data_IF_177458670010
#
_entry.id   IF_177458670010
#
_cell.length_a   1.000
_cell.length_b   1.000
_cell.length_c   1.000
_cell.angle_alpha   90.00
_cell.angle_beta   90.00
_cell.angle_gamma   90.00
#
_symmetry.space_group_name_H-M   'P 1'
#
loop_
_entity.id
_entity.type
_entity.pdbx_description
1 polymer ?
#
# COMPACT_ATOMS: atom_id res chain seq x y z
N UNK A 1 -19.30 -13.62 24.09
CA UNK A 1 -18.17 -12.54 24.23
C UNK A 1 -18.30 -11.60 23.03
N UNK A 2 -18.52 -10.68 22.89
CA UNK A 2 -18.44 -9.69 21.80
C UNK A 2 -16.95 -9.47 21.65
N UNK A 3 -16.84 -9.32 20.17
CA UNK A 3 -14.90 -8.97 19.78
C UNK A 3 -15.09 -7.49 20.07
N UNK A 4 -13.88 -7.26 20.08
CA UNK A 4 -13.73 -5.03 20.04
C UNK A 4 -13.13 -5.32 18.77
N UNK A 5 -14.38 -4.59 17.96
CA UNK A 5 -13.70 -4.37 16.44
C UNK A 5 -13.32 -3.04 16.21
N UNK A 6 -12.19 -2.85 17.17
CA UNK A 6 -11.49 -1.84 16.32
C UNK A 6 -10.45 -1.97 15.78
N UNK A 7 -10.87 -2.41 14.79
CA UNK A 7 -9.79 -2.48 13.09
C UNK A 7 -8.69 -1.27 13.45
N UNK A 8 -7.27 -1.45 13.29
CA UNK A 8 -6.14 -0.47 13.28
C UNK A 8 -6.71 0.63 12.32
N UNK A 9 -7.54 -0.11 10.94
CA UNK A 9 -7.77 0.65 10.01
C UNK A 9 -9.31 2.22 10.46
N UNK A 10 -9.60 2.23 11.67
CA UNK A 10 -10.68 3.57 12.18
C UNK A 10 -9.47 4.57 12.71
N UNK A 11 -8.54 4.04 13.26
CA UNK A 11 -7.63 4.86 14.49
C UNK A 11 -6.90 5.99 13.26
N UNK A 12 -6.43 5.51 12.06
CA UNK A 12 -5.97 6.37 11.15
C UNK A 12 -6.49 7.28 10.11
N UNK A 13 -8.08 7.66 10.44
CA UNK A 13 -9.16 8.17 9.61
C UNK A 13 -8.99 9.84 10.31
N UNK A 14 -8.47 10.43 10.97
CA UNK A 14 -9.00 11.27 12.09
C UNK A 14 -7.92 12.57 11.90
N UNK A 15 -6.73 12.10 11.44
CA UNK A 15 -5.31 13.29 11.32
C UNK A 15 -5.11 13.58 10.17
N UNK A 16 -6.19 13.43 9.19
CA UNK A 16 -6.15 14.09 7.81
C UNK A 16 -6.09 15.39 7.53
N UNK A 17 -5.04 16.46 7.89
CA UNK A 17 -5.13 17.48 7.42
C UNK A 17 -5.55 18.34 6.12
N UNK A 18 -6.19 19.10 6.14
CA UNK A 18 -6.86 19.33 4.71
C UNK A 18 -6.33 19.40 3.36
N UNK A 19 -4.69 19.65 3.36
CA UNK A 19 -3.94 19.32 2.43
C UNK A 19 -3.84 17.83 1.76
N UNK A 20 -4.22 17.06 2.93
CA UNK A 20 -4.04 15.43 2.38
C UNK A 20 -5.45 15.11 2.03
N UNK A 21 -6.35 15.56 2.13
CA UNK A 21 -7.64 15.56 1.65
C UNK A 21 -8.25 16.35 0.18
N UNK A 22 -7.12 17.20 0.19
CA UNK A 22 -7.09 18.24 -0.76
C UNK A 22 -6.52 17.22 -1.85
N UNK A 23 -4.93 16.66 -1.77
CA UNK A 23 -4.16 15.80 -2.65
C UNK A 23 -5.01 14.65 -3.21
N UNK A 24 -5.34 14.09 -1.89
CA UNK A 24 -6.36 12.63 -2.15
C UNK A 24 -7.52 13.08 -3.54
N UNK A 25 -7.97 14.26 -3.55
CA UNK A 25 -8.98 14.54 -4.84
C UNK A 25 -8.96 15.01 -5.83
N UNK A 26 -7.32 15.72 -5.53
CA UNK A 26 -6.70 15.85 -6.77
C UNK A 26 -6.21 14.99 -7.77
N UNK A 27 -5.21 13.75 -6.69
CA UNK A 27 -4.88 13.07 -6.81
C UNK A 27 -6.02 11.66 -7.83
N UNK A 28 -7.59 11.88 -7.49
CA UNK A 28 -8.06 10.77 -8.28
C UNK A 28 -9.18 11.42 -9.17
N UNK A 29 -8.89 12.95 -9.16
CA UNK A 29 -10.16 13.41 -10.49
C UNK A 29 -8.87 13.64 -11.41
N UNK A 30 -7.46 13.78 -11.47
CA UNK A 30 -6.49 14.55 -12.56
C UNK A 30 -5.34 13.14 -13.01
N UNK A 31 -6.07 11.87 -12.38
CA UNK A 31 -6.01 10.82 -13.44
C UNK A 31 -6.72 10.07 -14.36
N UNK A 32 -7.89 10.81 -14.30
CA UNK A 32 -8.83 10.65 -15.96
C UNK A 32 -8.48 10.99 -16.80
N UNK A 33 -8.77 10.18 -18.24
CA UNK A 33 -8.35 10.47 -18.97
C UNK A 33 -9.07 11.79 -19.90
N UNK A 34 -10.97 11.53 -18.95
CA UNK A 34 -11.48 13.09 -19.33
C UNK A 34 -11.36 14.37 -18.91
N UNK A 35 -10.28 14.60 -17.71
CA UNK A 35 -9.79 15.56 -17.15
C UNK A 35 -9.01 16.49 -18.12
N UNK A 36 -7.87 15.35 -18.53
CA UNK A 36 -6.82 15.91 -19.74
C UNK A 36 -7.62 16.35 -20.73
N UNK A 37 -8.52 15.71 -21.60
CA UNK A 37 -9.62 16.04 -22.70
C UNK A 37 -10.27 17.63 -22.50
N UNK A 38 -10.94 17.75 -21.33
CA UNK A 38 -11.25 19.25 -20.84
C UNK A 38 -10.36 20.07 -20.86
N UNK A 39 -8.97 19.68 -20.21
CA UNK A 39 -8.09 20.71 -19.84
C UNK A 39 -7.43 21.32 -21.13
N UNK A 40 -6.56 20.01 -22.17
CA UNK A 40 -6.25 20.88 -23.08
C UNK A 40 -7.78 21.28 -24.35
N UNK A 41 -8.90 21.23 -23.94
CA UNK A 41 -9.52 22.05 -24.65
C UNK A 41 -9.72 23.33 -23.99
N UNK A 42 -9.89 23.94 -22.91
CA UNK A 42 -9.76 24.84 -22.37
C UNK A 42 -8.21 25.73 -22.52
N UNK A 43 -7.02 25.06 -22.67
CA UNK A 43 -5.82 25.37 -23.10
C UNK A 43 -6.16 26.03 -24.61
N UNK A 44 -6.76 24.91 -25.77
CA UNK A 44 -6.69 25.92 -27.09
C UNK A 44 -8.21 26.59 -26.91
N UNK A 45 -9.06 26.92 -26.48
CA UNK A 45 -10.21 27.54 -26.25
C UNK A 45 -9.26 29.53 -25.51
N UNK A 46 -8.83 28.93 -25.06
CA UNK A 46 -7.97 30.45 -24.58
C UNK A 46 -6.86 30.97 -25.24
N UNK A 47 -6.08 29.81 -26.05
CA UNK A 47 -5.21 30.52 -27.15
C UNK A 47 -6.51 31.51 -28.26
N UNK A 48 -7.28 30.74 -28.27
CA UNK A 48 -7.91 31.29 -29.65
C UNK A 48 -8.97 32.49 -29.13
N UNK A 49 -9.13 32.40 -28.08
CA UNK A 49 -9.61 33.86 -27.36
C UNK A 49 -9.00 35.00 -27.20
N UNK A 50 -7.61 34.78 -26.76
CA UNK A 50 -7.04 36.06 -26.40
C UNK A 50 -6.20 36.34 -27.45
N UNK A 51 -5.92 35.41 -28.95
CA UNK A 51 -5.40 36.03 -29.77
C UNK A 51 -6.15 36.33 -30.86
N UNK A 52 -7.78 36.59 -30.34
CA UNK A 52 -8.48 36.78 -31.63
C UNK A 52 -9.62 38.63 -30.98
N UNK A 53 -9.53 38.16 -29.49
CA UNK A 53 -10.23 39.08 -28.68
C UNK A 53 -9.37 40.43 -27.84
N UNK A 54 -8.55 39.93 -26.77
CA UNK A 54 -8.08 40.64 -25.73
C UNK A 54 -6.78 41.01 -26.08
N UNK A 55 -5.42 40.27 -26.66
CA UNK A 55 -4.33 40.23 -26.85
C UNK A 55 -3.33 40.83 -26.01
N UNK A 56 -3.97 39.95 -24.39
CA UNK A 56 -2.95 40.27 -23.30
C UNK A 56 -2.09 39.13 -23.36
N UNK A 57 -1.79 38.23 -24.13
CA UNK A 57 -0.42 37.02 -24.32
C UNK A 57 -0.29 36.50 -25.65
N UNK A 58 -0.08 37.95 -26.59
CA UNK A 58 0.50 37.42 -27.76
C UNK A 58 1.10 35.85 -27.93
N UNK A 59 1.58 35.64 -28.94
CA UNK A 59 2.36 34.36 -29.02
C UNK A 59 3.67 34.89 -28.71
N UNK A 60 4.49 34.29 -28.24
CA UNK A 60 4.57 32.69 -27.91
C UNK A 60 3.71 32.48 -26.33
N UNK A 61 3.07 33.04 -25.91
CA UNK A 61 2.38 33.01 -24.50
C UNK A 61 2.60 32.56 -23.45
N UNK A 62 3.77 33.32 -22.91
CA UNK A 62 4.96 33.86 -21.86
C UNK A 62 3.91 33.53 -20.27
N UNK A 63 2.59 33.89 -20.50
CA UNK A 63 1.82 33.72 -19.03
C UNK A 63 1.13 32.48 -19.08
N UNK A 64 1.14 31.61 -19.91
CA UNK A 64 -0.05 30.50 -20.21
C UNK A 64 1.44 29.45 -19.91
N UNK A 65 2.35 29.79 -20.53
CA UNK A 65 3.72 28.74 -20.43
C UNK A 65 4.25 28.78 -18.31
N UNK A 66 3.93 30.31 -17.91
CA UNK A 66 4.84 30.23 -16.87
C UNK A 66 3.66 29.36 -15.85
N UNK A 67 2.24 29.60 -15.84
CA UNK A 67 1.66 29.30 -15.33
C UNK A 67 1.68 27.78 -15.37
N UNK A 68 1.59 27.25 -16.40
CA UNK A 68 1.70 25.40 -16.56
C UNK A 68 2.74 24.87 -16.04
N UNK A 69 4.43 25.78 -15.96
CA UNK A 69 5.64 24.99 -15.19
C UNK A 69 5.19 24.88 -13.89
N UNK A 70 4.45 25.99 -13.48
CA UNK A 70 4.07 26.46 -11.99
C UNK A 70 3.20 25.12 -11.43
N UNK A 71 1.99 24.34 -12.19
CA UNK A 71 1.72 23.99 -12.16
C UNK A 71 2.15 22.51 -12.45
N UNK A 72 3.27 22.31 -12.81
CA UNK A 72 4.06 20.71 -13.04
C UNK A 72 4.78 20.62 -11.85
N UNK A 73 5.20 22.03 -11.25
CA UNK A 73 6.12 21.84 -10.21
C UNK A 73 5.48 21.35 -9.14
N UNK A 74 4.32 22.06 -8.95
CA UNK A 74 3.36 21.96 -7.62
C UNK A 74 3.15 20.68 -8.06
N UNK A 75 2.62 19.81 -8.75
CA UNK A 75 2.46 18.83 -8.93
C UNK A 75 3.46 17.93 -9.21
N UNK A 76 4.61 17.87 -9.10
CA UNK A 76 6.04 17.04 -9.01
C UNK A 76 5.95 17.06 -7.02
N UNK A 77 6.37 18.39 -6.33
CA UNK A 77 6.49 18.42 -5.12
C UNK A 77 5.14 17.45 -4.18
N UNK A 78 3.84 17.81 -4.54
CA UNK A 78 2.71 16.79 -4.46
C UNK A 78 2.70 15.14 -4.20
N UNK A 79 3.98 15.04 -5.06
CA UNK A 79 3.82 13.50 -5.83
C UNK A 79 5.19 13.12 -4.77
N UNK A 80 5.66 13.97 -4.79
CA UNK A 80 7.10 13.51 -3.91
C UNK A 80 6.51 13.21 -2.36
N UNK A 81 6.06 14.08 -2.09
CA UNK A 81 5.54 13.99 -0.78
C UNK A 81 4.45 12.85 -0.39
N UNK A 82 3.73 12.77 -1.53
CA UNK A 82 2.69 11.84 -1.73
C UNK A 82 3.41 9.97 -1.56
N UNK A 83 4.59 10.03 -2.38
CA UNK A 83 6.06 8.81 -2.07
C UNK A 83 6.34 8.65 -0.60
N UNK A 84 6.79 10.24 -0.43
CA UNK A 84 7.36 9.78 0.88
C UNK A 84 6.83 9.09 2.07
N UNK A 85 5.34 9.90 2.22
CA UNK A 85 4.43 9.21 2.88
C UNK A 85 4.49 7.42 2.54
N UNK A 86 4.22 7.33 1.29
CA UNK A 86 3.58 5.78 0.93
C UNK A 86 5.04 4.77 1.32
N UNK A 87 6.13 5.47 1.47
CA UNK A 87 7.25 4.72 1.48
C UNK A 87 7.75 4.57 2.82
N UNK A 88 7.24 5.42 3.65
CA UNK A 88 7.14 5.21 5.21
C UNK A 88 6.81 4.26 5.84
N UNK A 89 5.37 4.27 5.02
CA UNK A 89 4.25 3.02 5.36
C UNK A 89 4.79 1.69 4.80
N UNK A 90 4.94 1.57 3.97
CA UNK A 90 5.55 0.51 3.41
C UNK A 90 6.82 -0.12 3.99
N UNK A 91 7.72 0.45 4.48
CA UNK A 91 8.89 0.03 5.03
C UNK A 91 8.29 -0.21 6.39
N UNK A 92 6.99 0.60 7.43
CA UNK A 92 6.78 -0.08 8.35
C UNK A 92 5.81 -1.90 8.74
N UNK A 93 5.37 -1.65 7.38
CA UNK A 93 5.02 -2.61 6.67
C UNK A 93 5.96 -4.32 6.97
N UNK A 94 6.36 -3.52 6.03
CA UNK A 94 7.94 -4.88 6.07
C UNK A 94 8.60 -5.18 7.08
N UNK A 95 8.79 -4.12 8.40
CA UNK A 95 9.17 -4.59 9.86
C UNK A 95 8.04 -5.63 10.12
N UNK A 96 7.03 -5.23 10.21
CA UNK A 96 6.23 -6.05 11.25
C UNK A 96 5.65 -7.57 10.02
N UNK A 97 5.81 -7.34 9.18
CA UNK A 97 5.83 -8.93 7.98
C UNK A 97 7.06 -9.72 8.06
N UNK A 98 8.10 -8.53 8.61
CA UNK A 98 9.66 -9.72 8.60
C UNK A 98 9.72 -10.19 10.61
N UNK A 99 9.19 -9.55 11.07
CA UNK A 99 9.02 -10.24 12.06
C UNK A 99 8.19 -11.39 12.67
N UNK A 100 6.93 -10.83 12.30
CA UNK A 100 5.62 -12.53 11.88
C UNK A 100 6.21 -13.30 11.11
N UNK A 101 6.97 -13.37 9.96
CA UNK A 101 7.58 -14.47 9.37
C UNK A 101 8.77 -15.28 10.09
N UNK A 102 9.40 -14.68 11.26
CA UNK A 102 10.53 -15.10 12.11
C UNK A 102 9.91 -15.76 13.28
N UNK A 103 8.84 -15.43 13.79
CA UNK A 103 7.80 -15.27 14.84
C UNK A 103 6.99 -17.08 14.32
N UNK A 104 6.34 -16.88 13.19
CA UNK A 104 5.75 -18.41 11.91
C UNK A 104 6.94 -19.24 11.73
N UNK A 105 8.42 -18.79 11.58
CA UNK A 105 9.87 -19.94 11.72
C UNK A 105 9.65 -20.37 12.73
N UNK A 106 9.43 -19.98 13.89
CA UNK A 106 9.50 -20.17 15.53
C UNK A 106 8.79 -21.26 15.97
N UNK A 107 7.43 -20.81 15.19
CA UNK A 107 6.61 -21.82 16.40
C UNK A 107 6.27 -23.41 15.04
N UNK A 108 6.87 -22.82 13.76
CA UNK A 108 6.88 -23.92 12.43
C UNK A 108 7.75 -24.62 13.34
N UNK A 109 9.09 -24.68 13.85
CA UNK A 109 10.64 -25.34 14.37
C UNK A 109 9.79 -26.32 15.57
N UNK A 110 8.84 -25.23 16.14
CA UNK A 110 8.18 -25.65 17.30
C UNK A 110 7.33 -27.29 17.21
N UNK A 111 6.68 -26.81 16.45
CA UNK A 111 5.91 -28.04 15.75
C UNK A 111 6.08 -29.31 15.02
N UNK A 112 7.66 -29.19 14.29
CA UNK A 112 8.43 -29.81 13.58
C UNK A 112 8.75 -30.69 14.81
N UNK A 113 9.17 -30.00 15.92
CA UNK A 113 9.86 -30.68 17.12
C UNK A 113 9.04 -31.86 17.74
N UNK A 114 8.17 -30.93 18.09
CA UNK A 114 6.99 -32.02 18.59
C UNK A 114 6.47 -33.57 17.84
N UNK A 115 6.05 -33.30 16.33
CA UNK A 115 6.05 -34.13 15.92
C UNK A 115 7.30 -35.28 15.50
N UNK A 116 8.26 -34.81 15.68
CA UNK A 116 9.22 -35.62 16.15
C UNK A 116 9.50 -36.49 16.97
N UNK A 117 8.96 -36.07 18.10
CA UNK A 117 9.16 -36.78 19.46
C UNK A 117 7.38 -37.22 19.44
N UNK A 118 6.16 -37.07 19.02
CA UNK A 118 5.27 -38.02 18.63
C UNK A 118 5.60 -39.34 17.75
N UNK A 119 6.35 -38.99 16.12
CA UNK A 119 7.34 -40.33 15.89
C UNK A 119 7.86 -41.44 16.93
N UNK A 120 8.59 -40.52 17.63
CA UNK A 120 9.81 -41.58 18.18
C UNK A 120 8.79 -42.47 19.54
N UNK A 121 7.43 -41.75 20.31
CA UNK A 121 7.18 -41.93 21.20
C UNK A 121 6.30 -43.50 20.05
N UNK A 122 5.07 -43.26 19.18
CA UNK A 122 4.96 -44.16 18.16
C UNK A 122 6.22 -45.72 17.83
N UNK A 123 7.00 -44.97 17.66
CA UNK A 123 7.89 -46.35 17.30
C UNK A 123 8.39 -47.43 18.22
N UNK A 124 7.93 -46.41 19.73
CA UNK A 124 8.41 -47.24 21.02
C UNK A 124 7.45 -47.96 20.85
N UNK A 125 6.14 -47.54 21.24
CA UNK A 125 4.67 -48.35 20.95
C UNK A 125 4.64 -49.11 20.32
N UNK A 126 5.09 -49.35 19.18
CA UNK A 126 4.88 -50.54 17.82
C UNK A 126 5.85 -51.50 18.58
N UNK A 127 7.10 -51.19 18.90
CA UNK A 127 8.06 -51.91 19.57
C UNK A 127 7.78 -52.62 20.71
N UNK A 128 7.30 -52.10 21.32
CA UNK A 128 6.68 -52.89 22.89
C UNK A 128 5.61 -53.95 22.24
N UNK A 129 4.35 -53.51 21.80
CA UNK A 129 3.40 -54.58 21.31
C UNK A 129 4.00 -55.78 20.49
N UNK A 130 4.94 -55.63 19.65
CA UNK A 130 5.66 -56.41 18.95
C UNK A 130 6.68 -58.04 19.96
N UNK A 131 6.96 -56.65 20.81
CA UNK A 131 7.73 -57.84 21.87
C UNK A 131 6.65 -58.37 23.14
N UNK A 132 5.24 -57.98 22.74
CA UNK A 132 4.18 -58.37 23.96
C UNK A 132 3.62 -59.87 23.12
N UNK A 133 3.36 -59.24 21.85
CA UNK A 133 3.06 -60.42 21.13
C UNK A 133 3.63 -61.84 20.92
N UNK A 134 4.75 -61.67 20.65
CA UNK A 134 6.15 -63.00 20.82
C UNK A 134 6.29 -63.42 22.27
N UNK A 135 6.12 -62.68 22.97
CA UNK A 135 5.94 -63.12 24.40
C UNK A 135 4.37 -64.22 24.60
N UNK A 136 3.43 -63.94 24.25
CA UNK A 136 2.14 -64.41 23.92
C UNK A 136 1.97 -65.94 23.40
N UNK A 137 2.82 -65.70 22.06
CA UNK A 137 2.74 -66.65 20.81
C UNK A 137 3.64 -67.86 21.29
N UNK A 138 4.56 -67.80 22.23
CA UNK A 138 5.52 -68.68 23.13
C UNK A 138 5.39 -69.61 23.68
#
# INVERSE_FOLDING_TARGET
MPRPEDNWHSRHKDDRTFGQRAADVLRNGMGSWTFIGVFLLLMVAWMVLNERWVGWDPFPFILLNLMLSLLAGLQGAILLISAKRQDAISAALAQHDFETDVAAEEEIARLMEINRQQLALIEQLVAAQAERDRAADG
#
